data_IF_670490395355
#
_entry.id   IF_670490395355
#
_cell.length_a   1.000
_cell.length_b   1.000
_cell.length_c   1.000
_cell.angle_alpha   90.00
_cell.angle_beta   90.00
_cell.angle_gamma   90.00
#
_symmetry.space_group_name_H-M   'P 1'
#
loop_
_entity.id
_entity.type
_entity.pdbx_description
1 polymer ?
#
# COMPACT_ATOMS: atom_id res chain seq x y z
N UNK A 1 20.86 14.26 34.04
CA UNK A 1 19.91 13.55 33.13
C UNK A 1 19.89 15.13 31.84
N UNK A 2 20.71 14.98 31.58
CA UNK A 2 20.65 15.15 29.94
C UNK A 2 19.42 14.72 28.85
N UNK A 3 18.38 15.39 29.28
CA UNK A 3 17.20 14.99 28.33
C UNK A 3 17.87 15.17 26.37
N UNK A 4 18.50 14.22 25.88
CA UNK A 4 18.68 13.95 24.35
C UNK A 4 17.25 14.69 23.62
N UNK A 5 16.83 15.99 23.67
CA UNK A 5 16.07 16.45 22.57
C UNK A 5 16.27 15.86 21.11
N UNK A 6 15.91 14.61 20.57
CA UNK A 6 15.76 14.36 19.18
C UNK A 6 14.71 15.64 18.49
N UNK A 7 15.58 16.24 18.22
CA UNK A 7 14.80 17.41 17.13
C UNK A 7 14.11 16.57 16.11
N UNK A 8 13.09 15.77 16.26
CA UNK A 8 13.04 15.20 14.81
C UNK A 8 12.20 16.13 14.17
N UNK A 9 12.97 16.57 12.95
CA UNK A 9 12.60 17.68 11.65
C UNK A 9 11.16 17.16 11.18
N UNK A 10 10.33 17.88 11.44
CA UNK A 10 9.14 17.88 10.70
C UNK A 10 9.27 17.41 9.52
N UNK A 11 8.53 15.98 9.04
CA UNK A 11 8.17 15.79 8.36
C UNK A 11 6.72 15.85 7.65
N UNK A 12 7.26 16.85 5.98
CA UNK A 12 6.35 17.34 5.54
C UNK A 12 5.74 16.49 4.33
N UNK A 13 4.35 15.76 3.83
CA UNK A 13 3.74 15.24 3.42
C UNK A 13 3.41 15.93 1.38
N UNK A 14 4.04 15.59 0.79
CA UNK A 14 3.84 16.03 -0.76
C UNK A 14 3.28 15.15 -1.71
N UNK A 15 2.10 15.56 -1.41
CA UNK A 15 1.10 14.47 -2.68
C UNK A 15 1.92 14.51 -4.54
N UNK A 16 1.88 13.28 -4.97
CA UNK A 16 2.91 13.39 -6.36
C UNK A 16 2.48 12.74 -7.00
N UNK A 17 1.69 12.72 -8.54
CA UNK A 17 2.22 11.59 -9.36
C UNK A 17 3.55 10.70 -9.27
N UNK A 18 3.35 9.34 -9.07
CA UNK A 18 4.08 8.37 -9.07
C UNK A 18 5.39 8.79 -10.19
N UNK A 19 5.00 9.03 -11.49
CA UNK A 19 5.59 9.45 -12.44
C UNK A 19 6.55 10.28 -12.56
N UNK A 20 6.29 11.65 -11.50
CA UNK A 20 7.47 12.68 -11.01
C UNK A 20 8.43 12.44 -9.79
N UNK A 21 8.03 11.05 -9.32
CA UNK A 21 8.68 10.91 -8.09
C UNK A 21 10.48 10.65 -8.42
N UNK A 22 10.60 9.93 -9.32
CA UNK A 22 11.93 9.85 -9.24
C UNK A 22 12.70 10.45 -9.45
N UNK A 23 11.98 11.92 -10.42
CA UNK A 23 12.91 13.40 -10.57
C UNK A 23 12.77 14.04 -9.38
N UNK A 24 11.45 14.02 -8.49
CA UNK A 24 12.00 14.74 -6.99
C UNK A 24 12.66 14.21 -6.43
N UNK A 25 13.31 13.09 -6.43
CA UNK A 25 14.05 12.06 -5.38
C UNK A 25 15.34 12.46 -5.89
N UNK A 26 15.47 12.30 -7.48
CA UNK A 26 16.98 13.08 -8.10
C UNK A 26 17.55 14.54 -7.56
N UNK A 27 16.41 15.20 -7.44
CA UNK A 27 16.38 16.73 -7.37
C UNK A 27 16.60 16.95 -6.10
N UNK A 28 16.01 16.12 -4.98
CA UNK A 28 16.14 16.91 -3.41
C UNK A 28 14.75 17.48 -3.03
N UNK A 29 13.95 17.31 -3.59
CA UNK A 29 12.53 18.06 -3.91
C UNK A 29 11.96 17.66 -2.41
N UNK A 30 12.11 16.04 -2.64
CA UNK A 30 11.54 15.18 -1.29
C UNK A 30 13.09 14.17 -0.94
N UNK A 31 12.76 13.71 0.08
CA UNK A 31 14.10 12.57 0.53
C UNK A 31 13.67 11.65 0.76
N UNK A 32 12.25 11.29 0.22
CA UNK A 32 11.61 9.56 0.74
C UNK A 32 10.41 9.64 -0.05
N UNK A 33 9.86 8.21 0.30
CA UNK A 33 8.25 8.31 -0.10
C UNK A 33 7.76 7.15 0.47
N UNK A 34 6.64 7.17 1.02
CA UNK A 34 5.51 5.97 1.44
C UNK A 34 4.69 5.53 0.26
N UNK A 35 5.23 4.04 -0.25
CA UNK A 35 4.59 3.44 -1.18
C UNK A 35 4.69 2.05 -0.68
N UNK A 36 3.95 1.03 -1.97
CA UNK A 36 4.30 0.06 -1.64
C UNK A 36 5.59 -0.59 -2.09
N UNK A 37 5.93 -1.50 -1.91
CA UNK A 37 7.80 -2.35 -1.96
C UNK A 37 8.13 -2.17 -3.30
N UNK A 38 7.65 -2.71 -3.85
CA UNK A 38 7.11 -3.27 -5.50
C UNK A 38 8.31 -2.25 -6.34
N UNK A 39 7.68 -0.97 -6.14
CA UNK A 39 8.33 0.31 -7.07
C UNK A 39 9.61 0.33 -6.87
N UNK A 40 10.06 -0.43 -5.83
CA UNK A 40 12.00 -0.22 -5.51
C UNK A 40 12.20 -0.60 -6.65
N UNK A 41 11.99 -1.56 -7.89
CA UNK A 41 12.37 -2.46 -8.46
C UNK A 41 11.57 -1.64 -10.06
N UNK A 42 10.43 -1.54 -9.50
CA UNK A 42 9.48 -1.03 -10.98
C UNK A 42 9.79 0.25 -11.37
N UNK A 43 10.50 1.23 -10.74
CA UNK A 43 10.20 2.58 -11.04
C UNK A 43 11.87 2.66 -10.36
N UNK A 44 12.77 1.99 -10.25
CA UNK A 44 14.06 1.83 -9.60
C UNK A 44 14.20 2.83 -8.81
N UNK A 45 13.52 2.80 -7.68
CA UNK A 45 13.73 3.63 -6.59
C UNK A 45 14.74 3.09 -5.66
N UNK A 46 15.35 2.18 -5.34
CA UNK A 46 16.13 1.14 -5.39
C UNK A 46 17.79 1.99 -5.43
N UNK A 47 17.58 2.11 -6.47
CA UNK A 47 19.06 3.18 -6.91
C UNK A 47 19.05 4.41 -6.58
N UNK A 48 18.00 5.21 -6.16
CA UNK A 48 18.01 6.55 -5.30
C UNK A 48 17.88 6.32 -3.77
N UNK A 49 17.01 5.48 -3.17
CA UNK A 49 16.58 5.52 -1.81
C UNK A 49 17.40 4.06 -1.51
N UNK A 50 18.50 4.62 -0.18
CA UNK A 50 18.96 3.32 0.31
C UNK A 50 18.84 2.69 1.90
N UNK A 51 17.46 2.77 2.07
CA UNK A 51 16.82 2.65 3.15
C UNK A 51 15.52 2.29 2.94
N UNK A 52 14.98 1.10 3.51
CA UNK A 52 13.35 0.90 3.38
C UNK A 52 13.52 0.23 4.76
N UNK A 53 11.27 0.94 5.50
CA UNK A 53 11.01 0.62 6.55
C UNK A 53 9.94 -0.06 6.24
N UNK A 54 9.87 -1.06 6.67
CA UNK A 54 8.90 -2.52 6.48
C UNK A 54 7.76 -2.01 7.85
N UNK A 55 6.74 -1.55 7.36
CA UNK A 55 5.65 -0.61 8.46
C UNK A 55 4.78 -1.60 8.51
N UNK A 56 4.29 -2.11 7.61
CA UNK A 56 3.15 -2.83 7.15
C UNK A 56 1.63 -2.28 7.49
N UNK A 57 1.69 -1.21 7.59
CA UNK A 57 0.57 -0.36 7.88
C UNK A 57 -0.45 -0.06 7.22
N UNK A 58 -0.56 -0.71 5.56
CA UNK A 58 -1.25 0.52 4.25
C UNK A 58 -1.53 -1.37 3.69
N UNK A 59 -2.97 -1.47 2.90
CA UNK A 59 -2.81 -2.49 2.03
C UNK A 59 -2.99 -1.92 0.85
N UNK A 60 -2.80 -1.74 -0.38
CA UNK A 60 -2.93 -0.99 -1.42
C UNK A 60 -3.92 -1.70 -2.60
N UNK A 61 -5.41 -1.62 -2.48
CA UNK A 61 -6.60 -2.38 -3.16
C UNK A 61 -6.27 -1.68 -4.23
N UNK A 62 -6.19 -2.91 -5.71
CA UNK A 62 -6.75 -1.95 -6.72
C UNK A 62 -7.67 -3.26 -7.68
N UNK A 63 -8.46 -2.14 -8.07
CA UNK A 63 -9.57 -2.51 -8.75
C UNK A 63 -9.80 -2.54 -10.42
N UNK A 64 -10.24 -3.24 -11.09
CA UNK A 64 -10.06 -3.32 -12.81
C UNK A 64 -11.60 -3.35 -12.20
N UNK A 65 -11.98 -2.09 -13.34
CA UNK A 65 -12.92 -1.53 -13.48
C UNK A 65 -13.56 -1.35 -15.43
N UNK A 66 -14.68 -0.76 -15.03
CA UNK A 66 -15.42 -0.80 -16.87
C UNK A 66 -16.37 0.29 -16.88
N UNK A 67 -16.36 1.19 -17.67
CA UNK A 67 -17.64 1.61 -17.94
C UNK A 67 -18.49 1.25 -18.37
N UNK A 68 -20.08 1.83 -17.61
CA UNK A 68 -21.12 0.73 -17.41
C UNK A 68 -21.73 0.87 -18.72
N UNK A 69 -21.75 1.78 -19.50
CA UNK A 69 -22.28 1.64 -21.13
C UNK A 69 -21.54 0.40 -21.98
N UNK A 70 -20.16 0.54 -21.63
CA UNK A 70 -19.35 -0.39 -22.38
C UNK A 70 -19.65 -1.65 -21.85
N UNK A 71 -19.56 -1.83 -21.22
CA UNK A 71 -20.04 -3.43 -20.55
C UNK A 71 -21.47 -4.28 -20.52
N UNK A 72 -21.96 -2.68 -20.79
CA UNK A 72 -24.05 -3.17 -21.38
C UNK A 72 -24.10 -3.28 -22.84
N UNK A 73 -23.22 -2.84 -23.43
CA UNK A 73 -22.60 -2.93 -24.53
C UNK A 73 -21.90 -4.27 -25.46
N UNK A 74 -21.67 -5.17 -23.99
CA UNK A 74 -20.53 -6.85 -24.70
C UNK A 74 -21.59 -7.49 -24.67
N UNK A 75 -21.66 -8.41 -25.74
CA UNK A 75 -22.23 -9.73 -26.39
C UNK A 75 -22.10 -10.68 -24.60
N UNK A 76 -23.33 -11.39 -24.37
CA UNK A 76 -23.61 -12.08 -23.25
C UNK A 76 -22.78 -13.18 -23.11
N UNK A 77 -22.08 -13.56 -24.10
CA UNK A 77 -20.91 -14.51 -24.35
C UNK A 77 -19.65 -14.08 -23.95
N UNK A 78 -19.58 -12.91 -23.97
CA UNK A 78 -18.10 -11.86 -23.79
C UNK A 78 -18.32 -11.59 -22.41
N UNK A 79 -19.56 -11.44 -21.64
CA UNK A 79 -19.56 -11.05 -20.16
C UNK A 79 -19.56 -11.99 -19.07
N UNK A 80 -19.87 -13.29 -19.47
CA UNK A 80 -19.63 -14.43 -19.03
C UNK A 80 -18.13 -14.84 -18.86
N UNK A 81 -17.04 -15.16 -19.90
CA UNK A 81 -16.11 -15.05 -20.14
C UNK A 81 -15.59 -14.11 -18.75
N UNK A 82 -15.73 -12.46 -18.51
CA UNK A 82 -15.14 -11.72 -17.89
C UNK A 82 -15.89 -12.38 -16.44
N UNK A 83 -17.05 -12.78 -15.86
CA UNK A 83 -17.10 -13.28 -14.93
C UNK A 83 -16.64 -14.54 -14.24
N UNK A 84 -16.32 -15.63 -15.39
CA UNK A 84 -15.83 -16.49 -14.90
C UNK A 84 -14.43 -16.48 -14.64
N UNK A 85 -13.36 -15.62 -15.10
CA UNK A 85 -12.28 -14.99 -15.17
C UNK A 85 -12.08 -14.03 -13.76
N UNK A 86 -13.19 -13.36 -13.30
CA UNK A 86 -12.42 -12.26 -12.48
C UNK A 86 -12.67 -13.25 -11.18
N UNK A 87 -12.77 -14.40 -10.28
CA UNK A 87 -11.71 -14.78 -9.18
C UNK A 87 -10.36 -15.22 -9.89
N UNK A 88 -10.62 -16.25 -10.57
CA UNK A 88 -9.24 -17.27 -11.07
C UNK A 88 -8.12 -15.46 -11.20
N UNK A 89 -8.64 -14.87 -11.66
CA UNK A 89 -7.54 -13.32 -12.12
C UNK A 89 -7.30 -12.67 -11.34
N UNK A 90 -8.40 -12.51 -9.52
CA UNK A 90 -7.89 -12.11 -8.86
C UNK A 90 -6.94 -12.92 -8.38
N UNK A 91 -7.28 -14.45 -7.74
CA UNK A 91 -5.88 -15.30 -7.00
C UNK A 91 -4.84 -15.36 -7.55
N UNK A 92 -4.74 -15.33 -9.09
CA UNK A 92 -3.22 -15.22 -9.96
C UNK A 92 -2.70 -13.80 -9.59
N UNK A 93 -3.25 -12.60 -9.76
CA UNK A 93 -2.66 -11.21 -9.45
C UNK A 93 -2.44 -11.50 -7.85
N UNK A 94 -3.16 -11.73 -6.88
CA UNK A 94 -2.40 -11.71 -5.63
C UNK A 94 -1.05 -12.50 -5.42
N UNK A 95 -1.18 -13.91 -5.78
CA UNK A 95 0.35 -14.49 -5.77
C UNK A 95 1.20 -14.30 -6.75
N UNK A 96 0.82 -13.47 -7.88
CA UNK A 96 1.58 -12.77 -8.51
C UNK A 96 2.38 -11.51 -8.11
N UNK A 97 1.65 -10.84 -7.42
CA UNK A 97 1.80 -9.79 -6.73
C UNK A 97 3.09 -10.23 -4.81
N UNK A 98 2.42 -11.10 -4.59
CA UNK A 98 3.38 -11.78 -3.75
C UNK A 98 4.68 -12.21 -3.74
N UNK A 99 4.68 -12.55 -4.83
CA UNK A 99 6.41 -13.14 -5.44
C UNK A 99 6.95 -11.89 -5.71
N UNK A 100 5.90 -10.83 -6.66
CA UNK A 100 7.19 -9.80 -7.07
C UNK A 100 7.52 -8.85 -6.36
N UNK A 101 6.57 -8.94 -4.98
CA UNK A 101 6.96 -8.11 -4.06
C UNK A 101 8.43 -8.26 -3.27
N UNK A 102 8.64 -9.92 -3.14
CA UNK A 102 9.72 -10.61 -2.32
C UNK A 102 10.71 -10.27 -3.78
N UNK A 103 10.49 -10.93 -4.76
CA UNK A 103 11.91 -10.24 -5.80
C UNK A 103 12.20 -8.81 -5.92
N UNK A 104 11.31 -7.93 -5.53
CA UNK A 104 11.81 -6.78 -5.42
C UNK A 104 12.86 -6.61 -4.23
N UNK A 105 12.11 -6.94 -2.89
CA UNK A 105 12.80 -6.54 -1.80
C UNK A 105 14.86 -7.07 -2.06
N UNK A 106 14.67 -8.95 -2.28
CA UNK A 106 15.88 -9.55 -2.89
C UNK A 106 16.27 -8.65 -3.65
N UNK A 107 16.15 -7.93 -5.12
CA UNK A 107 16.83 -7.54 -6.07
C UNK A 107 17.51 -5.73 -5.43
N UNK A 108 16.61 -5.28 -4.72
CA UNK A 108 16.83 -3.98 -3.98
C UNK A 108 18.37 -4.47 -2.96
N UNK A 109 18.02 -5.38 -2.22
CA UNK A 109 19.14 -5.90 -1.07
C UNK A 109 20.40 -6.41 -1.82
N UNK A 110 20.29 -7.45 -2.63
CA UNK A 110 21.53 -7.71 -3.53
C UNK A 110 22.04 -7.17 -4.42
N UNK A 111 21.19 -6.52 -5.73
CA UNK A 111 22.11 -5.52 -6.60
C UNK A 111 22.23 -3.91 -5.87
N UNK A 112 21.10 -3.08 -5.23
CA UNK A 112 21.31 -1.87 -4.83
C UNK A 112 22.42 -1.72 -3.60
N UNK A 113 21.77 -2.77 -2.74
CA UNK A 113 22.77 -2.76 -1.47
C UNK A 113 21.54 -2.07 -0.78
N UNK A 114 20.80 -1.84 -0.76
CA UNK A 114 19.30 -1.39 0.57
C UNK A 114 19.62 -2.10 1.74
N UNK A 115 19.49 -1.29 2.42
CA UNK A 115 19.12 -1.77 3.63
C UNK A 115 17.52 -1.76 3.97
N UNK A 116 17.34 -3.14 4.38
CA UNK A 116 15.79 -3.08 4.47
C UNK A 116 15.64 -3.20 6.25
N UNK A 117 14.82 -2.48 7.40
CA UNK A 117 14.67 -2.02 8.49
C UNK A 117 13.34 -3.07 8.65
N UNK A 118 12.98 -3.90 9.56
CA UNK A 118 12.22 -4.62 10.42
C UNK A 118 11.46 -3.76 11.48
N UNK A 119 10.55 -3.35 11.72
CA UNK A 119 10.02 -3.03 12.91
C UNK A 119 9.91 -3.93 14.35
N UNK A 120 9.98 -4.11 15.35
CA UNK A 120 10.12 -4.46 16.64
C UNK A 120 8.81 -4.61 16.91
N UNK A 121 8.00 -5.56 17.49
CA UNK A 121 6.99 -5.58 17.99
C UNK A 121 6.15 -4.01 18.79
N UNK A 122 6.81 -3.76 19.54
CA UNK A 122 6.57 -2.74 20.07
C UNK A 122 6.68 -1.15 19.80
N UNK A 123 7.61 -0.85 18.25
CA UNK A 123 7.41 0.16 17.63
C UNK A 123 6.39 0.08 16.78
N UNK A 124 6.08 -1.47 15.54
CA UNK A 124 4.78 -1.71 15.07
C UNK A 124 3.39 -1.26 16.04
N UNK A 125 3.81 -2.17 16.88
CA UNK A 125 2.15 -1.01 18.21
C UNK A 125 2.41 0.42 17.93
N UNK A 126 3.44 0.99 18.23
CA UNK A 126 3.37 2.62 18.55
C UNK A 126 2.37 3.28 17.58
N UNK A 127 3.38 2.57 15.95
CA UNK A 127 2.91 3.11 14.99
C UNK A 127 1.12 2.95 14.77
N UNK A 128 0.96 1.71 14.93
CA UNK A 128 -0.61 1.49 15.08
C UNK A 128 -1.65 2.10 15.82
N UNK A 129 -0.74 2.53 17.46
CA UNK A 129 -1.54 3.18 17.59
C UNK A 129 -1.65 5.19 17.57
N UNK A 130 -0.67 5.33 16.75
CA UNK A 130 -0.70 6.68 16.05
C UNK A 130 -1.42 6.52 14.96
N UNK A 131 -2.10 5.38 14.38
CA UNK A 131 -2.98 5.47 12.61
C UNK A 131 -4.57 4.91 13.10
N UNK A 132 -5.13 4.41 14.88
CA UNK A 132 -6.17 4.07 15.08
C UNK A 132 -6.93 5.53 14.87
N UNK A 133 -6.44 6.58 14.90
CA UNK A 133 -7.63 7.72 14.88
C UNK A 133 -8.03 8.21 13.18
N UNK A 134 -7.03 7.86 12.29
CA UNK A 134 -8.00 7.81 11.05
C UNK A 134 -9.41 6.82 10.77
N UNK A 135 -9.10 5.88 11.51
CA UNK A 135 -10.62 4.63 11.23
C UNK A 135 -11.49 5.66 12.09
N UNK A 136 -11.36 6.26 13.12
CA UNK A 136 -12.71 6.55 13.85
C UNK A 136 -13.15 8.04 12.81
N UNK A 137 -12.32 9.21 12.13
CA UNK A 137 -12.37 9.83 11.05
C UNK A 137 -13.01 9.30 9.71
N UNK A 138 -12.43 8.13 9.29
CA UNK A 138 -13.15 7.64 8.30
C UNK A 138 -14.77 7.29 8.78
N UNK A 139 -14.67 6.63 10.06
CA UNK A 139 -16.02 5.95 9.94
C UNK A 139 -17.32 7.48 10.16
N UNK A 140 -16.74 8.03 10.83
CA UNK A 140 -17.39 9.68 10.58
C UNK A 140 -17.68 10.29 9.81
N UNK A 141 -16.94 10.32 8.67
CA UNK A 141 -16.97 10.78 7.40
C UNK A 141 -17.87 9.77 6.26
N UNK A 142 -17.40 8.55 6.72
CA UNK A 142 -18.53 7.46 5.73
C UNK A 142 -19.90 7.62 6.22
N UNK A 143 -20.13 7.33 7.44
CA UNK A 143 -21.15 7.59 8.04
C UNK A 143 -22.58 9.39 7.57
N UNK A 144 -21.44 9.93 7.67
CA UNK A 144 -22.23 11.52 7.06
C UNK A 144 -22.06 11.50 5.41
N UNK A 145 -21.90 9.90 4.69
CA UNK A 145 -21.90 10.35 2.90
C UNK A 145 -23.34 8.92 2.98
N UNK A 146 -24.02 8.31 4.44
CA UNK A 146 -24.98 7.11 4.35
C UNK A 146 -24.54 5.87 4.20
N UNK A 147 -23.20 5.68 4.46
CA UNK A 147 -22.68 4.41 4.16
C UNK A 147 -23.12 3.32 5.32
N UNK A 148 -22.46 2.29 5.81
CA UNK A 148 -22.73 1.06 6.89
C UNK A 148 -21.60 1.14 7.98
N UNK A 149 -20.69 1.95 7.69
CA UNK A 149 -18.85 2.58 8.21
C UNK A 149 -18.83 1.90 9.25
N UNK A 150 -19.65 1.09 10.19
CA UNK A 150 -19.16 0.77 11.55
C UNK A 150 -18.93 -1.31 10.94
N UNK A 151 -20.19 -1.55 9.92
CA UNK A 151 -20.41 -2.80 9.43
C UNK A 151 -19.07 -3.25 8.35
N UNK A 152 -18.99 -1.94 7.17
CA UNK A 152 -17.73 -2.41 7.02
C UNK A 152 -16.41 -2.38 7.34
N UNK A 153 -15.76 -1.76 8.81
CA UNK A 153 -14.29 -1.80 9.25
C UNK A 153 -14.66 -3.14 9.89
N UNK A 154 -15.77 -3.70 10.57
CA UNK A 154 -15.84 -4.78 11.41
C UNK A 154 -15.71 -6.03 9.85
N UNK A 155 -16.42 -6.30 9.10
CA UNK A 155 -16.48 -7.17 7.99
C UNK A 155 -14.96 -6.88 7.54
N UNK A 156 -14.35 -5.96 7.21
CA UNK A 156 -12.86 -5.80 6.85
C UNK A 156 -11.67 -5.89 8.13
N UNK A 157 -12.03 -6.48 9.31
CA UNK A 157 -11.06 -6.48 10.07
C UNK A 157 -11.47 -8.35 10.20
N UNK A 158 -12.28 -8.55 10.21
CA UNK A 158 -12.80 -9.83 10.11
C UNK A 158 -12.20 -11.09 9.15
N UNK A 159 -12.38 -10.34 8.25
CA UNK A 159 -11.58 -10.67 6.89
C UNK A 159 -9.93 -11.16 6.68
N UNK A 160 -9.49 -9.37 7.47
CA UNK A 160 -7.97 -9.27 7.83
C UNK A 160 -7.52 -10.51 8.57
N UNK A 161 -8.63 -11.37 9.45
CA UNK A 161 -8.04 -11.76 10.67
C UNK A 161 -7.98 -13.45 9.91
N UNK A 162 -9.24 -13.64 9.48
CA UNK A 162 -9.32 -14.65 8.56
C UNK A 162 -7.73 -15.29 7.16
N UNK A 163 -7.48 -13.96 6.92
CA UNK A 163 -6.60 -14.21 5.40
C UNK A 163 -5.16 -14.13 6.35
N UNK A 164 -5.21 -13.21 7.48
CA UNK A 164 -3.70 -13.31 7.79
C UNK A 164 -2.95 -14.53 8.66
N UNK A 165 -3.57 -15.29 8.99
CA UNK A 165 -2.94 -16.50 9.59
C UNK A 165 -2.68 -17.86 8.40
N UNK A 166 -2.11 -17.18 7.08
CA UNK A 166 -1.55 -17.75 6.49
C UNK A 166 -0.18 -17.27 6.03
#
# INVERSE_FOLDING_TARGET
>A
MTGVQTCALPIYQVGMPMSSTPEALQKGVVQGLFSSVEVMKDFKFAELCKYITMTETNIYPFAVVMNQKKWDALPDDVKKVFEELAVEQCLWTGEYMDNHVQESIDWSKTEQKVEVIELSAEEKAEWNALLEPNVDEWIKQAKAAGLPAEDIVDDLKASIATFSQK
#
